data_IF_331799972426
#
_entry.id   IF_331799972426
#
_cell.length_a   1.000
_cell.length_b   1.000
_cell.length_c   1.000
_cell.angle_alpha   90.00
_cell.angle_beta   90.00
_cell.angle_gamma   90.00
#
_symmetry.space_group_name_H-M   'P 1'
#
loop_
_entity.id
_entity.type
_entity.pdbx_description
1 polymer ?
#
# COMPACT_ATOMS: atom_id res chain seq x y z
N UNK A 1 -2.48 9.08 -26.60
CA UNK A 1 -3.03 10.05 -25.62
C UNK A 1 -3.27 9.41 -24.14
N UNK A 2 -1.85 9.72 -23.51
CA UNK A 2 -1.96 8.79 -22.15
C UNK A 2 -2.85 9.16 -20.89
N UNK A 3 -4.28 8.38 -20.42
CA UNK A 3 -5.17 8.22 -19.84
C UNK A 3 -4.39 7.85 -18.55
N UNK A 4 -3.14 7.54 -17.74
CA UNK A 4 -2.68 6.24 -16.91
C UNK A 4 -2.51 7.34 -16.04
N UNK A 5 -2.08 8.78 -15.93
CA UNK A 5 -1.75 9.52 -14.79
C UNK A 5 -2.42 10.02 -14.00
N UNK A 6 -3.87 10.47 -14.86
CA UNK A 6 -4.74 11.32 -13.53
C UNK A 6 -5.74 10.11 -12.88
N UNK A 7 -5.76 8.77 -13.24
CA UNK A 7 -6.35 7.39 -12.72
C UNK A 7 -5.50 7.20 -11.45
N UNK A 8 -4.38 7.33 -11.89
CA UNK A 8 -2.88 6.37 -10.47
C UNK A 8 -3.07 8.11 -9.83
N UNK A 9 -3.47 9.35 -9.69
CA UNK A 9 -3.35 10.21 -8.81
C UNK A 9 -4.43 9.80 -7.80
N UNK A 10 -5.57 9.76 -8.69
CA UNK A 10 -7.23 9.60 -8.00
C UNK A 10 -7.13 7.81 -7.19
N UNK A 11 -6.36 6.91 -7.22
CA UNK A 11 -5.97 5.61 -7.18
C UNK A 11 -5.04 5.61 -5.48
N UNK A 12 -4.07 6.81 -6.41
CA UNK A 12 -2.92 6.93 -5.06
C UNK A 12 -3.55 7.99 -3.46
N UNK A 13 -4.91 8.70 -3.99
CA UNK A 13 -5.71 8.98 -3.22
C UNK A 13 -6.59 8.16 -2.17
N UNK A 14 -6.71 7.56 -2.96
CA UNK A 14 -7.74 6.26 -2.25
C UNK A 14 -7.26 5.17 -1.53
N UNK A 15 -6.28 5.06 -2.05
CA UNK A 15 -5.27 3.85 -0.85
C UNK A 15 -5.06 4.78 0.09
N UNK A 16 -4.22 5.93 0.14
CA UNK A 16 -4.22 6.86 1.18
C UNK A 16 -5.12 6.86 2.39
N UNK A 17 -6.41 7.14 2.05
CA UNK A 17 -7.37 7.48 2.69
C UNK A 17 -7.37 6.33 3.38
N UNK A 18 -7.53 4.33 2.75
CA UNK A 18 -7.55 3.44 3.17
C UNK A 18 -6.69 3.14 4.25
N UNK A 19 -5.06 3.18 4.22
CA UNK A 19 -4.48 3.59 5.23
C UNK A 19 -4.77 4.16 6.58
N UNK A 20 -5.48 5.49 6.43
CA UNK A 20 -5.60 5.80 7.67
C UNK A 20 -6.37 4.81 8.15
N UNK A 21 -7.49 3.99 7.89
CA UNK A 21 -8.70 4.01 8.23
C UNK A 21 -7.56 2.06 8.94
N UNK A 22 -7.33 1.38 8.18
CA UNK A 22 -6.14 -0.01 8.21
C UNK A 22 -5.03 0.44 7.64
N UNK A 23 -4.09 0.86 8.49
CA UNK A 23 -2.87 0.94 8.26
C UNK A 23 -1.75 -0.59 8.10
N UNK A 24 -2.53 -1.65 7.90
CA UNK A 24 -2.07 -2.52 7.65
C UNK A 24 -2.79 -3.72 6.36
N UNK A 25 -3.77 -2.59 5.66
CA UNK A 25 -4.27 -3.02 4.62
C UNK A 25 -3.15 -3.60 3.26
N UNK A 26 -3.06 -4.59 2.87
CA UNK A 26 -2.14 -5.24 1.92
C UNK A 26 -2.64 -4.84 0.43
N UNK A 27 -4.07 -4.51 0.20
CA UNK A 27 -4.20 -4.51 -1.43
C UNK A 27 -3.77 -2.83 -1.36
N UNK A 28 -4.38 -1.92 -0.52
CA UNK A 28 -4.12 -0.59 -0.22
C UNK A 28 -2.33 -0.38 -0.71
N UNK A 29 -1.66 -0.65 0.28
CA UNK A 29 0.14 -0.33 0.52
C UNK A 29 0.17 -0.92 -1.07
N UNK A 30 -0.07 -2.13 -2.01
CA UNK A 30 0.44 -2.84 -3.29
C UNK A 30 -0.30 -1.73 -4.05
N UNK A 31 -1.56 -1.26 -4.17
CA UNK A 31 -2.50 -0.65 -5.13
C UNK A 31 -1.24 1.17 -5.23
N UNK A 32 -0.98 1.86 -4.05
CA UNK A 32 -0.09 2.97 -3.97
C UNK A 32 0.90 3.02 -4.54
N UNK A 33 1.43 2.08 -4.62
CA UNK A 33 2.99 1.26 -5.00
C UNK A 33 2.79 1.34 -6.49
N UNK A 34 1.75 0.96 -7.10
CA UNK A 34 1.53 0.51 -8.53
C UNK A 34 0.97 2.26 -9.24
N UNK A 35 0.39 3.10 -8.18
CA UNK A 35 0.01 3.82 -8.70
C UNK A 35 0.96 5.25 -8.74
N UNK A 36 2.05 4.98 -7.81
CA UNK A 36 3.34 5.76 -7.59
C UNK A 36 4.21 5.55 -8.95
N UNK A 37 4.43 4.24 -9.05
CA UNK A 37 5.51 3.81 -10.37
C UNK A 37 4.65 4.70 -11.66
N UNK A 38 3.11 3.86 -11.87
CA UNK A 38 3.00 4.88 -12.99
C UNK A 38 2.38 6.27 -13.56
N UNK A 39 2.97 6.89 -12.07
CA UNK A 39 3.16 8.46 -12.25
C UNK A 39 4.80 9.00 -12.22
N UNK A 40 5.43 7.58 -12.19
CA UNK A 40 6.87 7.99 -12.63
C UNK A 40 7.27 8.42 -11.12
N UNK A 41 6.79 8.47 -9.90
CA UNK A 41 7.39 8.64 -8.66
C UNK A 41 7.96 7.82 -7.80
N UNK A 42 8.87 7.53 -8.47
CA UNK A 42 10.13 5.77 -8.03
C UNK A 42 10.79 5.98 -6.48
N UNK A 43 10.72 6.85 -6.36
CA UNK A 43 11.59 7.26 -4.71
C UNK A 43 9.88 7.33 -3.98
N UNK A 44 8.62 7.46 -4.70
CA UNK A 44 7.68 7.42 -3.16
C UNK A 44 7.20 6.02 -3.07
N UNK A 45 7.18 5.26 -4.47
CA UNK A 45 7.21 3.85 -4.53
C UNK A 45 7.81 2.93 -3.90
N UNK A 46 9.26 3.45 -3.65
CA UNK A 46 10.00 2.62 -3.08
C UNK A 46 10.24 2.51 -1.08
N UNK A 47 9.60 3.87 -0.78
CA UNK A 47 8.65 4.36 0.50
C UNK A 47 7.78 3.14 0.37
N UNK A 48 6.68 3.00 -0.52
CA UNK A 48 5.54 2.86 -0.09
C UNK A 48 5.40 1.49 -0.22
N UNK A 49 6.64 0.29 -1.09
CA UNK A 49 6.73 -0.59 -1.02
C UNK A 49 7.49 -1.15 0.47
N UNK A 50 8.49 -0.44 0.75
CA UNK A 50 9.08 -0.73 2.09
C UNK A 50 8.36 -1.19 3.21
N UNK A 51 7.05 0.18 3.34
CA UNK A 51 6.41 0.17 4.61
C UNK A 51 5.26 -1.48 4.07
N UNK A 52 5.01 -1.63 2.86
CA UNK A 52 4.43 -2.86 2.82
C UNK A 52 5.00 -4.10 2.90
N UNK A 53 6.55 -4.31 2.99
CA UNK A 53 7.06 -5.34 3.32
C UNK A 53 7.82 -5.46 4.91
N UNK A 54 7.88 -4.46 5.44
CA UNK A 54 7.41 -3.81 6.91
C UNK A 54 6.43 -4.43 7.40
N UNK A 55 5.05 -3.93 7.48
CA UNK A 55 3.62 -4.20 7.93
C UNK A 55 3.82 -5.98 7.61
N UNK A 56 3.71 -6.25 6.52
CA UNK A 56 3.76 -7.41 6.34
C UNK A 56 4.62 -8.51 6.54
N UNK A 57 5.80 -8.19 7.23
CA UNK A 57 6.88 -8.86 8.19
C UNK A 57 6.23 -9.03 9.80
N UNK A 58 5.64 -7.73 9.97
CA UNK A 58 4.41 -7.33 11.49
C UNK A 58 3.30 -8.59 11.56
N UNK A 59 2.94 -8.42 10.33
CA UNK A 59 1.49 -9.48 10.85
C UNK A 59 1.96 -10.92 10.46
N UNK A 60 2.97 -11.43 10.13
CA UNK A 60 3.25 -12.65 10.45
C UNK A 60 3.82 -12.88 12.24
N UNK A 61 4.15 -12.22 12.66
CA UNK A 61 4.49 -12.13 14.08
C UNK A 61 3.80 -12.02 15.29
N UNK A 62 2.82 -11.53 14.81
CA UNK A 62 1.25 -11.91 15.63
C UNK A 62 0.16 -12.93 15.40
N UNK A 63 -0.04 -13.04 14.79
CA UNK A 63 -0.58 -14.50 14.00
C UNK A 63 -0.07 -15.99 14.51
N UNK A 64 0.82 -15.78 15.59
CA UNK A 64 1.08 -16.66 16.37
C UNK A 64 0.59 -15.99 17.82
N UNK A 65 -0.36 -16.69 18.82
CA UNK A 65 -1.66 -16.87 19.74
C UNK A 65 -2.58 -16.16 19.44
N UNK A 66 -3.47 -16.82 18.89
CA UNK A 66 -4.80 -16.75 19.88
C UNK A 66 -6.08 -17.62 18.86
N UNK A 67 -5.73 -18.79 18.01
CA UNK A 67 -6.67 -19.50 18.40
C UNK A 67 -6.49 -20.74 19.85
N UNK A 68 -8.10 -21.12 19.80
CA UNK A 68 -8.47 -21.41 21.20
C UNK A 68 -8.50 -20.69 22.59
N UNK A 69 -9.59 -20.30 22.50
CA UNK A 69 -10.60 -20.94 23.38
C UNK A 69 -12.31 -20.85 23.34
#
# INVERSE_FOLDING_TARGET
MGYTAPRAAEAEVIYHKDLQWNQQNPWSTFGLYQALQAQGREQEAIIARRQFDSWWRNADVGLDYSRLY
#
